data_IF_328140387297
#
_entry.id   IF_328140387297
#
_cell.length_a   1.000
_cell.length_b   1.000
_cell.length_c   1.000
_cell.angle_alpha   90.00
_cell.angle_beta   90.00
_cell.angle_gamma   90.00
#
_symmetry.space_group_name_H-M   'P 1'
#
loop_
_entity.id
_entity.type
_entity.pdbx_description
1 polymer ?
#
# COMPACT_ATOMS: atom_id res chain seq x y z
N UNK A 1 6.96 -73.86 -31.40
CA UNK A 1 7.32 -72.73 -30.45
C UNK A 1 7.31 -71.83 -30.34
N UNK A 2 5.78 -71.27 -30.22
CA UNK A 2 5.44 -69.75 -30.70
C UNK A 2 4.10 -70.26 -29.34
N UNK A 3 3.44 -70.64 -28.69
CA UNK A 3 2.20 -70.92 -28.81
C UNK A 3 2.12 -70.71 -26.99
N UNK A 4 3.03 -70.63 -26.51
CA UNK A 4 3.31 -70.25 -24.89
C UNK A 4 3.31 -69.16 -24.33
N UNK A 5 3.81 -68.30 -24.94
CA UNK A 5 4.38 -66.75 -24.62
C UNK A 5 2.81 -65.81 -24.79
N UNK A 6 2.19 -66.32 -25.77
CA UNK A 6 0.84 -65.34 -26.05
C UNK A 6 -0.45 -65.73 -25.36
N UNK A 7 -0.10 -66.65 -24.26
CA UNK A 7 -1.02 -66.70 -23.08
C UNK A 7 -0.70 -65.98 -21.74
N UNK A 8 0.33 -65.64 -21.55
CA UNK A 8 1.32 -64.90 -20.84
C UNK A 8 1.16 -63.64 -21.11
N UNK A 9 0.90 -63.19 -22.23
CA UNK A 9 0.40 -61.89 -22.30
C UNK A 9 -1.20 -61.19 -22.00
N UNK A 10 -1.80 -62.24 -22.49
CA UNK A 10 -2.85 -62.01 -22.20
C UNK A 10 -3.72 -62.01 -20.96
N UNK A 11 -2.61 -62.67 -19.74
CA UNK A 11 -3.30 -62.86 -18.71
C UNK A 11 -2.83 -61.18 -17.47
N UNK A 12 -1.85 -60.56 -18.51
CA UNK A 12 -1.03 -59.16 -17.78
C UNK A 12 -2.13 -58.08 -18.32
N UNK A 13 -2.76 -58.40 -18.91
CA UNK A 13 -4.21 -57.28 -19.42
C UNK A 13 -4.96 -57.42 -18.41
N UNK A 14 -5.28 -58.60 -18.07
CA UNK A 14 -6.56 -59.10 -17.12
C UNK A 14 -6.04 -58.87 -15.64
N UNK A 15 -5.12 -57.44 -15.04
CA UNK A 15 -5.31 -57.01 -13.91
C UNK A 15 -5.97 -55.77 -13.89
N UNK A 16 -6.91 -56.04 -14.07
CA UNK A 16 -8.23 -55.21 -13.51
C UNK A 16 -7.86 -54.82 -12.14
N UNK A 17 -7.56 -53.46 -11.78
CA UNK A 17 -7.12 -52.54 -11.25
C UNK A 17 -8.25 -52.20 -10.11
N UNK A 18 -8.79 -53.37 -9.58
CA UNK A 18 -9.66 -53.18 -8.29
C UNK A 18 -9.20 -52.29 -7.23
N UNK A 19 -8.82 -50.78 -7.51
CA UNK A 19 -8.83 -49.99 -6.45
C UNK A 19 -10.20 -50.17 -5.52
N UNK A 20 -10.44 -51.05 -4.68
CA UNK A 20 -10.94 -50.99 -3.40
C UNK A 20 -10.86 -49.65 -2.56
N UNK A 21 -11.89 -49.05 -2.87
CA UNK A 21 -12.54 -48.02 -2.15
C UNK A 21 -12.69 -47.94 -0.81
N UNK A 22 -11.49 -47.90 -0.34
CA UNK A 22 -11.42 -48.04 1.34
C UNK A 22 -12.61 -46.90 1.82
N UNK A 23 -13.75 -47.17 1.80
CA UNK A 23 -14.87 -46.01 2.18
C UNK A 23 -14.88 -45.22 3.43
N UNK A 24 -13.35 -45.48 3.99
CA UNK A 24 -13.29 -44.39 5.17
C UNK A 24 -13.31 -43.48 5.18
N UNK A 25 -12.69 -42.92 4.17
CA UNK A 25 -13.48 -41.26 3.57
C UNK A 25 -14.92 -40.76 3.33
N UNK A 26 -15.90 -41.68 3.24
CA UNK A 26 -17.36 -41.44 3.37
C UNK A 26 -17.64 -41.45 5.19
N UNK A 27 -18.55 -39.91 5.31
CA UNK A 27 -19.07 -39.79 6.85
C UNK A 27 -20.35 -39.04 6.65
N UNK A 28 -21.40 -39.79 7.36
CA UNK A 28 -23.17 -39.31 7.49
C UNK A 28 -22.86 -37.91 7.57
N UNK A 29 -23.00 -36.46 7.05
CA UNK A 29 -23.11 -35.32 7.74
C UNK A 29 -23.80 -35.20 8.86
N UNK A 30 -24.49 -35.59 9.23
CA UNK A 30 -25.35 -35.64 10.61
C UNK A 30 -24.66 -36.01 11.74
N UNK A 31 -23.96 -37.14 11.91
CA UNK A 31 -22.85 -37.78 12.84
C UNK A 31 -21.66 -37.26 13.01
N UNK A 32 -21.21 -35.80 11.98
CA UNK A 32 -20.20 -35.16 12.17
C UNK A 32 -20.25 -34.17 13.60
N UNK A 33 -19.67 -34.39 14.29
CA UNK A 33 -19.65 -33.54 15.81
C UNK A 33 -19.10 -32.38 15.76
N UNK A 34 -17.76 -32.17 14.99
CA UNK A 34 -17.21 -31.30 15.14
C UNK A 34 -16.44 -31.10 14.05
N UNK A 35 -16.21 -29.51 13.30
CA UNK A 35 -14.96 -29.53 12.47
C UNK A 35 -14.35 -28.60 12.85
N UNK A 36 -12.60 -28.40 12.77
CA UNK A 36 -11.31 -27.70 12.62
C UNK A 36 -10.92 -27.14 11.14
N UNK A 37 -11.16 -25.94 11.00
CA UNK A 37 -10.73 -25.29 9.73
C UNK A 37 -9.65 -24.39 10.04
N UNK A 38 -8.57 -24.31 9.37
CA UNK A 38 -7.78 -23.72 9.62
C UNK A 38 -7.42 -22.40 8.27
N UNK A 39 -7.09 -21.42 8.63
CA UNK A 39 -6.29 -20.60 7.49
C UNK A 39 -5.41 -20.61 6.45
N UNK A 40 -5.93 -20.36 5.54
CA UNK A 40 -4.78 -21.10 4.61
C UNK A 40 -4.84 -22.99 3.75
N UNK A 41 -5.08 -23.29 4.35
CA UNK A 41 -5.72 -24.82 4.77
C UNK A 41 -6.99 -25.22 3.44
N UNK A 42 -6.65 -25.62 2.58
CA UNK A 42 -7.29 -26.31 1.06
C UNK A 42 -8.09 -27.58 1.60
N UNK A 43 -9.52 -27.73 1.17
CA UNK A 43 -10.17 -28.54 2.05
C UNK A 43 -9.82 -29.98 0.93
N UNK A 44 -9.88 -31.12 1.65
CA UNK A 44 -9.88 -32.67 0.52
C UNK A 44 -10.80 -32.41 -0.60
N UNK A 45 -10.47 -32.79 -1.84
CA UNK A 45 -11.23 -32.72 -2.87
C UNK A 45 -11.37 -33.82 -3.50
N UNK A 46 -12.73 -34.58 -3.88
CA UNK A 46 -12.94 -36.13 -5.01
C UNK A 46 -12.99 -35.99 -6.31
N UNK A 47 -14.20 -34.75 -6.56
CA UNK A 47 -15.12 -34.43 -7.07
C UNK A 47 -15.24 -33.56 -8.06
N UNK A 48 -15.11 -32.29 -7.15
CA UNK A 48 -14.90 -30.83 -7.40
C UNK A 48 -13.08 -30.74 -7.43
N UNK A 49 -12.93 -29.08 -7.31
CA UNK A 49 -11.54 -28.69 -7.04
C UNK A 49 -12.24 -28.25 -5.58
N UNK A 50 -10.92 -28.29 -5.01
CA UNK A 50 -10.07 -28.28 -3.55
C UNK A 50 -10.25 -26.53 -3.46
N UNK A 51 -11.07 -26.16 -2.35
CA UNK A 51 -11.34 -24.27 -1.88
C UNK A 51 -10.49 -24.44 -1.00
N UNK A 52 -10.53 -23.33 -0.14
CA UNK A 52 -10.14 -22.74 1.18
C UNK A 52 -10.87 -23.38 2.20
N UNK A 53 -10.59 -23.85 3.20
CA UNK A 53 -10.92 -24.41 4.88
C UNK A 53 -11.90 -23.09 4.95
N UNK A 54 -11.33 -21.98 5.52
CA UNK A 54 -11.84 -20.68 5.25
C UNK A 54 -11.48 -19.84 4.61
N UNK A 55 -12.84 -18.65 4.49
CA UNK A 55 -13.05 -18.11 3.17
C UNK A 55 -14.13 -16.60 4.08
N UNK A 56 -13.17 -15.33 4.04
CA UNK A 56 -14.23 -14.78 4.39
C UNK A 56 -14.73 -14.05 3.21
N UNK A 57 -15.87 -13.59 3.28
CA UNK A 57 -16.94 -13.14 1.90
C UNK A 57 -17.31 -11.92 2.16
N UNK A 58 -17.21 -10.81 3.45
CA UNK A 58 -17.82 -9.86 3.92
C UNK A 58 -17.71 -9.20 5.02
N UNK A 59 -18.64 -8.73 5.42
CA UNK A 59 -19.08 -8.08 6.55
C UNK A 59 -18.72 -6.91 6.67
N UNK A 60 -18.75 -5.71 8.03
CA UNK A 60 -19.20 -4.31 8.31
C UNK A 60 -17.35 -4.01 9.03
N UNK A 61 -16.27 -5.33 9.15
CA UNK A 61 -15.19 -5.22 9.24
C UNK A 61 -14.77 -5.20 7.94
N UNK A 62 -15.09 -5.67 7.27
CA UNK A 62 -14.01 -6.33 5.94
C UNK A 62 -13.36 -7.29 6.04
N UNK A 63 -12.91 -7.76 4.97
CA UNK A 63 -11.75 -8.62 4.87
C UNK A 63 -10.12 -8.96 4.83
N UNK A 64 -9.97 -7.16 4.72
CA UNK A 64 -8.31 -7.10 4.65
C UNK A 64 -8.03 -6.46 5.70
N UNK A 65 -8.61 -6.95 7.12
CA UNK A 65 -8.39 -6.07 8.62
C UNK A 65 -7.36 -7.57 9.30
N UNK A 66 -8.60 -7.97 10.08
CA UNK A 66 -8.17 -9.21 10.54
C UNK A 66 -8.86 -10.70 10.25
N UNK A 67 -8.02 -11.66 10.35
CA UNK A 67 -8.83 -13.20 10.11
C UNK A 67 -8.38 -14.24 10.82
N UNK A 68 -9.16 -14.93 11.63
CA UNK A 68 -9.07 -15.99 12.28
C UNK A 68 -8.19 -16.82 11.54
N UNK A 69 -6.91 -17.35 12.65
CA UNK A 69 -6.54 -18.72 11.84
C UNK A 69 -6.99 -19.92 11.97
N UNK A 70 -8.01 -20.31 12.70
CA UNK A 70 -8.23 -21.60 13.22
C UNK A 70 -9.61 -21.01 13.30
N UNK A 71 -10.83 -21.97 13.30
CA UNK A 71 -12.67 -22.01 13.87
C UNK A 71 -12.84 -23.29 13.64
N UNK A 72 -13.51 -23.29 15.18
CA UNK A 72 -14.04 -25.16 15.62
C UNK A 72 -15.37 -24.91 15.23
N UNK A 73 -15.91 -25.69 14.00
CA UNK A 73 -17.50 -25.28 14.15
C UNK A 73 -18.08 -27.03 14.82
N UNK A 74 -19.35 -26.99 15.58
CA UNK A 74 -19.71 -27.78 16.59
C UNK A 74 -20.84 -28.07 15.87
N UNK A 75 -21.03 -29.36 15.21
CA UNK A 75 -22.84 -29.75 15.18
C UNK A 75 -23.50 -29.56 16.13
N UNK A 76 -24.60 -28.84 16.09
CA UNK A 76 -25.73 -28.49 17.48
C UNK A 76 -26.91 -29.05 17.45
N UNK A 77 -27.00 -30.05 16.50
CA UNK A 77 -28.16 -30.93 15.96
C UNK A 77 -28.45 -30.38 14.41
N UNK A 78 -29.71 -30.99 13.90
CA UNK A 78 -30.50 -30.89 12.95
C UNK A 78 -31.95 -30.52 12.71
N UNK A 79 -32.03 -30.09 11.68
CA UNK A 79 -33.90 -29.54 11.97
C UNK A 79 -34.38 -29.89 10.92
N UNK A 80 -34.01 -31.68 10.62
CA UNK A 80 -34.90 -32.66 9.60
C UNK A 80 -34.25 -32.58 8.08
N UNK A 81 -33.72 -31.76 8.12
CA UNK A 81 -33.24 -31.05 6.08
C UNK A 81 -31.42 -31.06 6.50
N UNK A 82 -31.04 -30.33 7.35
CA UNK A 82 -29.97 -29.85 7.70
C UNK A 82 -29.34 -29.75 8.83
N UNK A 83 -27.84 -29.73 9.14
CA UNK A 83 -27.49 -29.99 10.41
C UNK A 83 -26.87 -28.34 10.42
N UNK A 84 -27.27 -27.96 11.75
CA UNK A 84 -26.92 -26.77 12.51
C UNK A 84 -26.02 -26.55 13.20
N UNK A 85 -24.92 -25.21 12.78
CA UNK A 85 -23.79 -25.33 12.83
C UNK A 85 -23.05 -24.41 13.56
N UNK A 86 -22.72 -24.59 15.30
CA UNK A 86 -22.29 -23.63 15.71
C UNK A 86 -20.86 -23.50 15.50
N UNK A 87 -20.41 -21.84 14.76
CA UNK A 87 -18.74 -22.13 14.56
C UNK A 87 -18.44 -21.11 15.70
N UNK A 88 -17.49 -21.13 16.49
CA UNK A 88 -16.14 -20.43 17.09
C UNK A 88 -14.87 -20.29 17.19
N UNK A 89 -14.13 -19.06 17.73
CA UNK A 89 -12.77 -19.30 17.35
C UNK A 89 -12.15 -17.47 18.44
N UNK A 90 -11.14 -17.50 18.70
CA UNK A 90 -10.41 -16.68 19.96
C UNK A 90 -10.16 -15.69 19.03
N UNK A 91 -10.71 -14.51 19.06
CA UNK A 91 -10.45 -13.23 18.23
C UNK A 91 -11.07 -11.97 19.25
N UNK A 92 -10.22 -10.59 19.12
CA UNK A 92 -10.54 -9.94 19.90
C UNK A 92 -12.25 -9.24 19.92
N UNK A 93 -12.59 -8.65 21.01
CA UNK A 93 -13.85 -8.61 21.24
C UNK A 93 -14.43 -7.58 20.06
N UNK A 94 -13.61 -6.63 19.86
CA UNK A 94 -13.96 -5.56 18.70
C UNK A 94 -14.61 -6.29 17.50
N UNK A 95 -14.39 -7.50 17.26
CA UNK A 95 -15.05 -8.37 16.23
C UNK A 95 -15.70 -9.15 16.46
N UNK A 96 -16.83 -9.66 15.30
CA UNK A 96 -17.91 -10.95 15.67
C UNK A 96 -18.21 -11.16 14.33
N UNK A 97 -18.55 -13.19 14.17
CA UNK A 97 -18.95 -13.38 12.88
C UNK A 97 -20.31 -13.24 12.39
N UNK A 98 -20.13 -12.30 11.16
CA UNK A 98 -21.91 -11.95 10.79
C UNK A 98 -22.44 -13.34 10.09
N UNK A 99 -23.20 -13.07 9.21
CA UNK A 99 -23.11 -14.59 8.07
C UNK A 99 -22.47 -15.42 8.15
N UNK A 100 -22.61 -16.90 8.39
CA UNK A 100 -21.99 -18.30 8.42
C UNK A 100 -22.28 -19.15 7.49
N UNK A 101 -21.72 -19.69 6.42
CA UNK A 101 -22.18 -20.61 5.99
C UNK A 101 -20.94 -21.92 5.97
N UNK A 102 -21.51 -23.00 6.42
CA UNK A 102 -20.67 -24.14 6.58
C UNK A 102 -20.73 -25.43 5.28
N UNK A 103 -19.90 -25.41 4.32
CA UNK A 103 -20.61 -26.21 3.03
C UNK A 103 -19.37 -27.75 2.99
N UNK A 104 -19.82 -28.52 3.29
CA UNK A 104 -19.00 -30.02 2.49
C UNK A 104 -19.22 -30.20 1.24
N UNK A 105 -18.18 -30.95 0.33
CA UNK A 105 -18.54 -31.88 -0.74
C UNK A 105 -18.82 -33.46 -0.36
N UNK A 106 -20.29 -33.54 -0.64
CA UNK A 106 -20.93 -34.53 -0.79
C UNK A 106 -20.58 -35.81 -1.62
N UNK A 107 -20.33 -37.26 -1.12
CA UNK A 107 -19.60 -37.84 -1.22
C UNK A 107 -19.46 -38.68 -2.65
N UNK A 108 -20.92 -39.08 -3.09
CA UNK A 108 -21.34 -39.85 -4.56
C UNK A 108 -21.84 -38.24 -5.73
N UNK A 109 -22.91 -37.53 -4.86
CA UNK A 109 -23.78 -36.21 -5.59
C UNK A 109 -23.68 -35.25 -4.92
N UNK A 110 -24.01 -33.70 -5.43
CA UNK A 110 -23.83 -32.52 -4.59
C UNK A 110 -24.73 -32.41 -3.06
N UNK A 111 -25.84 -33.35 -3.36
CA UNK A 111 -26.55 -33.54 -2.42
C UNK A 111 -26.78 -34.66 -1.64
N UNK A 112 -25.39 -34.99 -1.81
CA UNK A 112 -25.64 -36.30 -0.48
C UNK A 112 -25.35 -36.52 0.96
N UNK A 113 -26.10 -36.91 1.72
CA UNK A 113 -26.08 -36.58 2.84
C UNK A 113 -25.27 -37.71 3.63
N UNK A 114 -24.26 -37.89 2.78
CA UNK A 114 -22.64 -38.92 3.11
C UNK A 114 -21.71 -37.39 2.47
N UNK A 115 -20.81 -36.94 3.27
CA UNK A 115 -19.99 -36.31 2.82
C UNK A 115 -18.39 -37.02 2.71
N UNK A 116 -17.54 -36.59 1.82
CA UNK A 116 -16.24 -36.02 1.78
C UNK A 116 -15.08 -35.90 3.24
N UNK A 117 -14.77 -37.11 3.82
CA UNK A 117 -14.01 -36.83 4.78
C UNK A 117 -13.01 -35.77 5.15
N UNK A 118 -13.36 -34.73 5.11
CA UNK A 118 -11.77 -33.15 5.24
C UNK A 118 -12.57 -32.22 4.04
N UNK A 119 -13.28 -32.35 3.51
CA UNK A 119 -13.98 -31.35 2.08
C UNK A 119 -14.56 -30.26 3.00
N UNK A 120 -15.23 -30.28 3.69
CA UNK A 120 -15.95 -29.01 4.70
C UNK A 120 -15.11 -27.56 4.96
N UNK A 121 -15.62 -26.54 4.32
CA UNK A 121 -15.06 -25.01 4.25
C UNK A 121 -16.21 -24.19 5.19
N UNK A 122 -16.12 -23.50 5.15
CA UNK A 122 -16.41 -22.33 5.98
C UNK A 122 -16.41 -20.99 5.23
N UNK A 123 -17.84 -20.36 4.66
CA UNK A 123 -17.78 -19.10 4.30
C UNK A 123 -17.99 -17.93 5.43
N UNK A 124 -17.96 -17.08 5.65
CA UNK A 124 -18.25 -16.12 6.84
C UNK A 124 -17.90 -14.47 6.26
N UNK A 125 -18.65 -13.96 6.78
CA UNK A 125 -18.28 -12.70 7.33
C UNK A 125 -17.94 -12.01 8.31
N UNK A 126 -17.05 -11.09 8.31
CA UNK A 126 -16.52 -10.60 9.58
C UNK A 126 -17.40 -9.05 10.29
N UNK A 127 -17.64 -9.24 11.20
CA UNK A 127 -18.59 -7.77 11.98
C UNK A 127 -17.69 -7.32 12.62
N UNK A 128 -17.87 -5.56 13.22
CA UNK A 128 -17.50 -5.08 13.72
C UNK A 128 -18.66 -5.48 15.11
N UNK A 129 -18.07 -5.10 16.33
CA UNK A 129 -19.06 -5.36 17.72
C UNK A 129 -18.92 -3.86 17.97
N UNK A 130 -20.08 -3.01 18.65
CA UNK A 130 -20.53 -1.97 19.04
C UNK A 130 -19.32 -1.20 19.91
N UNK A 131 -18.03 -2.10 20.48
CA UNK A 131 -16.79 -1.86 20.76
C UNK A 131 -16.08 -1.04 19.68
N UNK A 132 -15.92 -2.75 18.77
CA UNK A 132 -15.05 -2.00 17.80
C UNK A 132 -15.35 -0.79 16.73
N UNK A 133 -16.97 -0.59 16.73
CA UNK A 133 -17.22 0.76 15.99
C UNK A 133 -17.16 1.76 16.95
N UNK A 134 -16.96 1.69 18.01
CA UNK A 134 -16.57 3.29 18.84
C UNK A 134 -14.90 3.46 18.76
N UNK A 135 -14.38 2.34 19.08
CA UNK A 135 -12.60 2.46 18.86
C UNK A 135 -12.58 3.13 17.19
N UNK A 136 -13.16 2.82 16.14
CA UNK A 136 -12.90 2.99 14.64
C UNK A 136 -13.31 4.32 14.78
N UNK A 137 -14.09 4.77 15.42
CA UNK A 137 -14.86 6.18 15.78
C UNK A 137 -14.06 7.36 16.56
N UNK A 138 -13.31 6.63 17.43
CA UNK A 138 -12.47 7.65 18.52
C UNK A 138 -11.31 7.64 17.83
N UNK A 139 -10.80 6.78 16.61
CA UNK A 139 -9.56 6.51 15.79
C UNK A 139 -9.98 8.01 14.69
N UNK A 140 -11.33 8.21 14.02
CA UNK A 140 -11.70 8.86 13.28
C UNK A 140 -12.02 10.81 13.95
N UNK A 141 -11.96 10.54 15.26
CA UNK A 141 -12.52 12.12 15.84
C UNK A 141 -11.09 11.92 16.82
N UNK A 142 -10.00 11.38 17.26
CA UNK A 142 -8.72 11.69 17.98
C UNK A 142 -8.26 11.83 16.59
N UNK A 143 -8.17 11.87 15.58
CA UNK A 143 -6.92 12.56 14.61
C UNK A 143 -7.80 13.76 13.94
N UNK A 144 -9.27 14.47 14.78
CA UNK A 144 -9.62 15.16 14.26
C UNK A 144 -9.29 16.83 15.28
N UNK A 145 -8.79 17.11 16.23
CA UNK A 145 -8.39 17.86 16.69
C UNK A 145 -6.24 18.46 16.78
N UNK A 146 -6.01 18.43 15.72
CA UNK A 146 -4.90 19.78 15.54
C UNK A 146 -4.81 20.26 13.91
N UNK A 147 -6.15 20.98 13.96
CA UNK A 147 -5.99 22.48 13.30
C UNK A 147 -5.14 23.17 14.70
N UNK A 148 -3.76 22.94 14.34
CA UNK A 148 -3.02 24.43 14.83
C UNK A 148 -3.87 25.33 13.75
N UNK A 149 -4.47 26.25 14.26
CA UNK A 149 -4.71 27.41 13.62
C UNK A 149 -3.08 28.27 13.34
N UNK A 150 -2.29 27.81 12.16
CA UNK A 150 -1.28 28.63 12.07
C UNK A 150 -1.96 29.62 11.49
N UNK A 151 -2.56 30.81 12.60
CA UNK A 151 -3.04 32.01 12.24
C UNK A 151 -1.82 32.59 11.38
N UNK A 152 -0.96 32.03 10.21
CA UNK A 152 -0.30 33.00 9.92
C UNK A 152 -0.61 34.54 9.28
N UNK A 153 -0.47 34.95 10.98
CA UNK A 153 -0.29 36.55 11.02
C UNK A 153 1.17 36.77 10.45
N UNK A 154 1.47 36.64 9.48
CA UNK A 154 2.42 37.06 8.66
C UNK A 154 2.27 38.43 9.00
N UNK A 155 2.52 38.87 9.47
CA UNK A 155 2.98 40.00 9.81
C UNK A 155 3.84 40.52 8.48
N UNK A 156 2.80 40.68 7.55
CA UNK A 156 3.01 41.05 6.48
C UNK A 156 3.41 42.77 6.74
N UNK A 157 4.51 43.19 7.25
CA UNK A 157 4.91 44.75 7.22
C UNK A 157 4.37 45.22 6.33
N UNK A 158 3.43 46.51 6.92
CA UNK A 158 2.84 47.27 6.00
C UNK A 158 3.72 47.90 5.32
N UNK A 159 4.26 47.68 4.23
CA UNK A 159 5.28 48.66 3.15
C UNK A 159 4.20 49.81 2.80
N UNK A 160 3.70 50.28 3.51
CA UNK A 160 3.30 51.47 3.60
C UNK A 160 3.15 52.59 2.22
N UNK A 161 2.55 53.09 1.58
CA UNK A 161 2.82 54.26 0.80
C UNK A 161 3.81 55.05 0.57
N UNK A 162 4.57 54.88 1.16
CA UNK A 162 5.81 55.59 1.54
C UNK A 162 7.35 55.35 0.63
N UNK A 163 6.96 54.06 0.08
CA UNK A 163 8.23 53.77 -0.89
C UNK A 163 8.34 54.12 -2.00
N UNK A 164 7.19 55.05 -2.32
CA UNK A 164 6.82 55.79 -3.70
C UNK A 164 7.45 56.86 -3.92
N UNK A 165 7.99 57.78 -3.08
CA UNK A 165 8.65 58.98 -3.35
C UNK A 165 10.22 58.76 -3.88
N UNK A 166 10.94 58.23 -2.86
CA UNK A 166 12.58 57.56 -3.56
C UNK A 166 12.58 56.78 -4.70
N UNK A 167 11.59 55.96 -5.46
CA UNK A 167 11.90 55.97 -6.49
C UNK A 167 11.67 56.71 -7.91
N UNK A 168 10.83 57.71 -7.55
CA UNK A 168 10.51 58.92 -8.05
C UNK A 168 11.46 59.89 -8.69
N UNK A 169 12.48 60.13 -7.45
CA UNK A 169 13.20 60.79 -7.36
C UNK A 169 14.54 60.33 -7.88
N UNK A 170 13.95 58.96 -8.29
CA UNK A 170 15.50 58.39 -8.39
C UNK A 170 15.37 58.04 -9.94
N UNK A 171 14.14 57.65 -10.71
CA UNK A 171 13.45 57.80 -12.27
C UNK A 171 13.83 59.05 -12.73
N UNK A 172 13.16 60.44 -11.66
CA UNK A 172 13.53 61.67 -12.48
C UNK A 172 15.09 62.16 -12.79
N UNK A 173 16.03 61.58 -11.49
CA UNK A 173 17.20 61.90 -11.98
C UNK A 173 17.91 61.20 -13.15
N UNK A 174 17.57 59.81 -13.36
CA UNK A 174 17.68 59.34 -13.98
C UNK A 174 17.59 60.00 -15.98
N UNK A 175 16.44 60.40 -15.97
CA UNK A 175 15.71 61.38 -17.01
C UNK A 175 16.68 62.54 -17.21
N UNK A 176 16.84 63.11 -15.83
CA UNK A 176 17.58 64.27 -15.78
C UNK A 176 18.96 64.35 -16.84
N UNK A 177 19.60 63.43 -15.95
CA UNK A 177 20.79 62.93 -16.37
C UNK A 177 21.05 63.04 -18.14
N UNK A 178 20.28 61.91 -17.96
CA UNK A 178 19.85 61.38 -19.58
C UNK A 178 19.55 62.65 -20.66
N UNK A 179 18.63 64.01 -20.49
CA UNK A 179 18.57 65.22 -21.26
C UNK A 179 19.58 66.38 -20.82
N UNK A 180 20.75 65.73 -20.02
CA UNK A 180 22.07 66.69 -20.30
C UNK A 180 22.75 66.25 -20.68
N UNK A 181 22.88 65.09 -21.13
CA UNK A 181 24.04 64.34 -21.93
C UNK A 181 23.47 64.64 -22.80
N UNK A 182 22.26 64.51 -23.83
CA UNK A 182 22.06 64.54 -25.00
C UNK A 182 22.04 66.14 -25.45
N UNK A 183 21.40 67.18 -24.77
CA UNK A 183 21.02 68.84 -24.80
C UNK A 183 21.91 69.82 -23.93
N UNK A 184 23.34 69.77 -24.32
CA UNK A 184 23.98 70.62 -23.50
C UNK A 184 25.64 70.15 -23.59
N UNK A 185 26.30 70.77 -24.95
CA UNK A 185 27.53 70.71 -25.53
C UNK A 185 28.36 71.90 -25.23
N UNK A 186 29.57 72.31 -25.17
CA UNK A 186 30.96 72.51 -24.79
C UNK A 186 31.67 73.38 -23.43
N UNK A 187 32.36 73.11 -22.98
CA UNK A 187 33.51 74.20 -23.19
C UNK A 187 34.51 73.52 -21.96
N UNK A 188 35.38 73.28 -22.81
CA UNK A 188 36.90 73.78 -22.28
C UNK A 188 37.61 72.26 -21.02
N UNK A 189 38.30 72.40 -20.38
CA UNK A 189 40.13 72.52 -20.89
C UNK A 189 40.92 71.74 -20.63
N UNK A 190 42.34 70.45 -20.89
CA UNK A 190 43.37 70.60 -20.43
C UNK A 190 43.22 69.49 -19.46
N UNK A 191 44.33 68.83 -19.03
CA UNK A 191 45.83 68.69 -19.39
C UNK A 191 46.05 66.99 -19.01
N UNK A 192 47.23 66.34 -20.04
CA UNK A 192 48.13 66.01 -19.45
C UNK A 192 48.15 64.28 -18.88
N UNK A 193 48.33 63.15 -19.80
CA UNK A 193 49.94 62.29 -20.17
C UNK A 193 49.96 61.50 -19.24
N UNK A 194 50.51 60.01 -20.26
CA UNK A 194 51.24 59.64 -21.27
C UNK A 194 51.14 58.17 -21.45
N UNK A 195 51.35 57.78 -22.45
CA UNK A 195 52.53 57.34 -22.90
C UNK A 195 52.91 55.39 -22.23
N UNK A 196 52.67 54.31 -23.20
CA UNK A 196 52.93 53.74 -24.08
C UNK A 196 53.03 52.57 -24.68
N UNK A 197 52.74 51.34 -25.22
CA UNK A 197 53.84 50.32 -26.05
C UNK A 197 52.57 49.12 -25.54
N UNK A 198 52.02 48.89 -26.83
CA UNK A 198 52.59 47.31 -27.51
C UNK A 198 52.20 45.88 -26.81
N UNK A 199 51.62 44.97 -27.86
CA UNK A 199 51.53 43.66 -27.48
C UNK A 199 50.44 42.83 -27.94
N UNK A 200 50.59 42.43 -29.55
CA UNK A 200 49.43 41.29 -29.73
C UNK A 200 49.03 40.09 -28.99
N UNK A 201 47.58 40.02 -28.96
CA UNK A 201 47.21 38.66 -29.07
C UNK A 201 46.83 37.59 -27.87
N UNK A 202 45.99 36.55 -28.30
CA UNK A 202 45.15 35.59 -27.62
C UNK A 202 44.26 35.92 -26.54
N UNK A 203 42.97 35.39 -26.63
CA UNK A 203 42.04 35.10 -26.06
C UNK A 203 42.24 34.17 -24.75
N UNK A 204 41.82 34.83 -23.85
CA UNK A 204 40.90 33.61 -22.98
C UNK A 204 39.74 34.09 -22.23
N UNK A 205 38.37 33.25 -22.06
CA UNK A 205 37.61 33.07 -21.70
C UNK A 205 37.01 33.94 -20.45
N UNK A 206 36.38 35.00 -19.71
CA UNK A 206 36.02 35.82 -18.76
C UNK A 206 35.08 34.57 -18.14
N UNK A 207 35.06 34.30 -16.58
CA UNK A 207 34.43 33.39 -15.71
C UNK A 207 32.62 33.48 -16.11
N UNK A 208 32.04 32.59 -16.65
CA UNK A 208 30.76 33.24 -16.84
C UNK A 208 29.86 32.62 -15.62
N UNK A 209 28.48 32.85 -15.88
CA UNK A 209 27.49 32.74 -14.68
C UNK A 209 27.90 31.37 -13.75
N UNK A 210 28.33 30.31 -14.26
CA UNK A 210 28.70 29.41 -14.30
C UNK A 210 29.26 29.05 -12.61
N UNK A 211 30.28 30.52 -12.61
CA UNK A 211 31.65 30.44 -11.19
C UNK A 211 30.63 30.57 -10.07
N UNK A 212 29.62 31.33 -9.95
CA UNK A 212 28.93 31.23 -8.68
C UNK A 212 28.32 30.44 -8.66
N UNK A 213 27.71 29.35 -9.35
CA UNK A 213 26.83 28.48 -8.93
C UNK A 213 27.52 27.72 -8.00
N UNK A 214 29.26 27.37 -8.90
CA UNK A 214 29.80 26.27 -8.33
C UNK A 214 30.56 26.83 -6.61
N UNK A 215 30.81 27.84 -6.50
CA UNK A 215 31.15 28.63 -5.16
C UNK A 215 29.48 28.44 -4.52
N UNK A 216 28.99 28.94 -4.72
CA UNK A 216 27.70 28.78 -4.10
C UNK A 216 27.04 27.50 -3.31
N UNK A 217 27.55 26.28 -4.44
CA UNK A 217 27.21 24.90 -3.95
C UNK A 217 27.76 24.42 -3.27
N UNK A 218 29.29 24.91 -3.34
CA UNK A 218 30.57 23.70 -2.10
C UNK A 218 29.70 24.97 -0.91
N UNK A 219 30.18 26.33 -0.74
CA UNK A 219 29.60 26.74 0.81
C UNK A 219 28.51 26.44 1.19
N UNK A 220 27.27 25.81 0.30
CA UNK A 220 26.32 25.04 0.98
C UNK A 220 26.41 23.64 1.41
N UNK A 221 27.17 22.96 0.88
CA UNK A 221 27.62 21.17 1.34
C UNK A 221 28.67 21.38 2.36
N UNK A 222 29.53 22.78 3.04
CA UNK A 222 30.01 23.00 3.73
C UNK A 222 29.62 22.92 4.70
N UNK A 223 28.33 24.08 4.90
CA UNK A 223 27.56 24.50 6.31
C UNK A 223 26.60 23.20 6.75
N UNK A 224 26.28 22.48 5.18
CA UNK A 224 25.12 21.26 5.51
C UNK A 224 25.57 20.12 6.43
N UNK A 225 27.19 20.02 6.31
CA UNK A 225 27.60 18.63 6.90
C UNK A 225 28.14 18.59 8.22
N UNK A 226 27.68 19.56 9.35
CA UNK A 226 27.78 19.80 10.48
C UNK A 226 26.58 19.34 11.32
N UNK A 227 25.81 18.73 11.35
CA UNK A 227 24.76 18.08 11.92
C UNK A 227 24.52 16.21 11.63
N UNK A 228 25.26 15.98 11.53
CA UNK A 228 24.85 14.33 11.51
C UNK A 228 25.98 13.10 12.87
N UNK A 229 24.53 13.02 13.56
CA UNK A 229 24.83 11.45 13.76
C UNK A 229 23.30 10.96 13.97
N UNK A 230 22.55 10.69 12.93
CA UNK A 230 22.39 9.02 13.26
C UNK A 230 20.53 9.46 13.66
N UNK A 231 19.47 7.98 13.49
CA UNK A 231 19.50 7.13 12.62
C UNK A 231 18.06 7.14 11.78
N UNK A 232 17.90 6.30 10.81
CA UNK A 232 16.76 6.19 9.77
C UNK A 232 15.21 5.65 9.59
N UNK A 233 14.41 6.35 9.93
CA UNK A 233 13.34 5.73 8.89
C UNK A 233 12.83 6.34 8.20
N UNK A 234 12.97 5.98 6.41
CA UNK A 234 12.53 6.40 5.31
C UNK A 234 11.18 5.32 4.52
N UNK A 235 10.22 5.79 4.76
CA UNK A 235 9.14 5.31 4.12
C UNK A 235 8.61 6.79 2.95
N UNK A 236 8.59 5.96 1.29
CA UNK A 236 8.30 6.84 0.50
C UNK A 236 7.72 5.73 -0.04
N UNK A 237 5.79 5.47 -0.53
CA UNK A 237 5.59 5.27 -1.82
C UNK A 237 5.94 6.11 -2.76
N UNK A 238 5.27 5.28 -4.13
CA UNK A 238 4.78 5.66 -5.27
C UNK A 238 4.03 5.34 -5.20
N UNK A 239 3.16 6.01 -6.31
CA UNK A 239 2.00 5.21 -6.89
C UNK A 239 2.20 5.36 -8.34
N UNK A 240 1.34 4.25 -9.21
CA UNK A 240 0.29 4.42 -10.08
C UNK A 240 -0.04 2.90 -10.20
#
# INVERSE_FOLDING_TARGET
MIRQEVFFLLAVLAVSIHGWGNNKDKVLLEKVTSITLEEGKMTNARRSSAIKQLECVGGSAGCYGYRPKVVQCVNTGHDGYDVQWECKTEMDSKYRFGKIDVSCEGYDYPDDPYVLRGSCGLRYELDLTEEGHRHKKNSFYSGGEHHHHHNYNSSSSDSGWFGSLIQLVIIGAVIYCCLGACFGRRSGSSSSSSSYSSGYGHGNSGPGFWSGAATGGAMGYMMGRRGGYGSSNWGSGWGS
#
